data_IF_278172196680
#
_entry.id   IF_278172196680
#
_cell.length_a   1.000
_cell.length_b   1.000
_cell.length_c   1.000
_cell.angle_alpha   90.00
_cell.angle_beta   90.00
_cell.angle_gamma   90.00
#
_symmetry.space_group_name_H-M   'P 1'
#
loop_
_entity.id
_entity.type
_entity.pdbx_description
1 polymer ?
#
# COMPACT_ATOMS: atom_id res chain seq x y z
N UNK A 1 20.44 6.56 -6.43
CA UNK A 1 21.62 7.05 -5.39
C UNK A 1 20.82 8.17 -4.14
N UNK A 2 20.99 9.63 -4.87
CA UNK A 2 20.21 10.70 -4.37
C UNK A 2 19.68 10.19 -3.93
N UNK A 3 18.08 9.65 -3.67
CA UNK A 3 17.25 9.77 -2.63
C UNK A 3 17.69 8.64 -1.52
N UNK A 4 18.29 7.51 -1.96
CA UNK A 4 18.55 6.69 -0.52
C UNK A 4 19.49 7.40 0.04
N UNK A 5 20.39 8.16 -0.29
CA UNK A 5 20.99 9.19 0.33
C UNK A 5 20.84 10.03 1.53
N UNK A 6 19.18 10.36 0.55
CA UNK A 6 18.63 11.35 1.52
C UNK A 6 18.08 10.55 2.81
N UNK A 7 17.34 9.66 2.27
CA UNK A 7 16.69 8.59 3.47
C UNK A 7 17.34 8.62 4.49
N UNK A 8 18.63 7.72 4.01
CA UNK A 8 19.49 7.27 5.20
C UNK A 8 20.27 7.96 6.06
N UNK A 9 20.32 9.63 5.34
CA UNK A 9 20.38 10.88 6.51
C UNK A 9 19.20 10.75 7.20
N UNK A 10 18.64 10.56 7.24
CA UNK A 10 16.72 10.87 7.75
C UNK A 10 16.36 10.13 8.73
N UNK A 11 17.44 8.61 8.14
CA UNK A 11 17.16 7.36 9.64
C UNK A 11 16.00 6.85 8.86
N UNK A 12 16.21 6.59 7.68
CA UNK A 12 15.07 5.68 7.22
C UNK A 12 15.82 4.26 6.73
N UNK A 13 15.54 3.50 7.31
CA UNK A 13 16.09 2.07 7.06
C UNK A 13 15.14 1.02 6.38
N UNK A 14 13.99 1.32 6.32
CA UNK A 14 13.25 0.73 5.84
C UNK A 14 11.73 1.56 4.47
N UNK A 15 12.10 0.63 3.24
CA UNK A 15 11.16 1.71 2.25
C UNK A 15 10.01 0.67 1.44
N UNK A 16 8.93 0.85 0.98
CA UNK A 16 7.66 0.12 0.61
C UNK A 16 8.52 0.71 -1.49
N UNK A 17 8.40 0.09 -2.10
CA UNK A 17 8.77 0.41 -3.44
C UNK A 17 7.61 0.06 -4.84
N UNK A 18 7.66 0.96 -5.78
CA UNK A 18 6.95 0.30 -6.49
C UNK A 18 7.56 -0.22 -8.16
N UNK A 19 7.90 -1.52 -7.95
CA UNK A 19 8.95 -1.95 -9.14
C UNK A 19 8.87 -1.08 -10.95
N UNK A 20 7.66 -0.97 -10.96
CA UNK A 20 7.15 -0.70 -12.52
C UNK A 20 6.94 1.16 -12.04
N UNK A 21 7.88 2.12 -11.24
CA UNK A 21 7.97 3.09 -10.77
C UNK A 21 8.93 3.82 -10.35
N UNK A 22 10.21 2.98 -10.58
CA UNK A 22 11.50 3.35 -10.26
C UNK A 22 12.12 4.80 -10.67
N UNK A 23 12.30 5.92 -9.88
CA UNK A 23 12.58 7.00 -9.99
C UNK A 23 14.12 6.84 -10.32
N UNK A 24 14.52 7.30 -11.50
CA UNK A 24 15.87 7.86 -12.04
C UNK A 24 16.26 8.82 -12.34
N UNK A 25 17.15 9.22 -12.12
CA UNK A 25 18.18 10.89 -12.47
C UNK A 25 18.81 10.65 -13.77
N UNK A 26 18.72 10.89 -14.69
CA UNK A 26 19.85 11.10 -15.92
C UNK A 26 19.92 12.71 -16.30
N UNK A 27 21.09 13.07 -15.89
CA UNK A 27 21.73 14.54 -15.91
C UNK A 27 20.59 15.49 -15.40
N UNK A 28 19.91 16.31 -15.91
CA UNK A 28 19.10 17.29 -14.76
C UNK A 28 17.21 16.63 -14.80
N UNK A 29 17.27 15.59 -15.52
CA UNK A 29 15.82 14.98 -16.13
C UNK A 29 15.43 13.99 -15.10
N UNK A 30 14.46 14.13 -14.36
CA UNK A 30 13.74 12.91 -13.69
C UNK A 30 13.29 12.02 -14.59
N UNK A 31 13.56 10.51 -14.87
CA UNK A 31 12.70 9.68 -15.52
C UNK A 31 12.11 8.63 -14.83
N UNK A 32 11.08 7.69 -14.64
CA UNK A 32 10.26 6.43 -14.54
C UNK A 32 11.05 5.29 -15.16
N UNK A 33 11.67 4.08 -14.68
CA UNK A 33 12.43 3.25 -15.19
C UNK A 33 11.40 2.00 -14.18
N UNK A 34 10.90 0.70 -15.13
CA UNK A 34 10.52 -0.29 -14.50
C UNK A 34 11.76 -1.28 -13.95
N UNK A 35 11.54 -2.16 -12.97
CA UNK A 35 12.47 -2.43 -12.32
C UNK A 35 12.01 -4.12 -12.32
N UNK A 36 11.94 -4.67 -13.27
CA UNK A 36 11.74 -6.53 -13.72
C UNK A 36 12.77 -7.01 -15.11
N UNK A 37 13.75 -6.69 -14.92
CA UNK A 37 14.82 -7.61 -15.65
C UNK A 37 16.17 -8.18 -14.43
N UNK A 38 16.32 -8.51 -14.07
CA UNK A 38 16.79 -9.58 -13.29
C UNK A 38 18.39 -8.55 -12.86
N UNK A 39 19.19 -8.54 -13.88
CA UNK A 39 19.61 -7.44 -14.14
C UNK A 39 19.80 -5.83 -13.29
N UNK A 40 18.82 -5.61 -13.38
CA UNK A 40 18.24 -4.64 -12.68
C UNK A 40 17.93 -4.10 -11.04
N UNK A 41 17.49 -5.37 -10.99
CA UNK A 41 17.02 -6.14 -9.49
C UNK A 41 18.66 -6.27 -8.81
N UNK A 42 18.95 -6.85 -9.06
CA UNK A 42 21.07 -7.05 -9.09
C UNK A 42 21.20 -5.25 -8.16
N UNK A 43 21.10 -5.10 -9.43
CA UNK A 43 21.55 -3.55 -9.14
C UNK A 43 21.20 -3.06 -8.20
N UNK A 44 19.62 -2.58 -8.05
CA UNK A 44 18.72 -2.19 -6.64
C UNK A 44 19.38 -2.66 -5.51
N UNK A 45 19.64 -3.81 -6.07
CA UNK A 45 19.90 -4.41 -4.36
C UNK A 45 21.29 -4.33 -3.71
N UNK A 46 22.34 -4.02 -4.77
CA UNK A 46 23.57 -3.90 -4.81
C UNK A 46 23.41 -2.22 -4.28
N UNK A 47 22.67 -1.44 -4.78
CA UNK A 47 22.45 -0.05 -4.15
C UNK A 47 21.64 0.28 -2.71
N UNK A 48 20.70 -0.73 -2.46
CA UNK A 48 19.56 -0.60 -1.25
C UNK A 48 20.92 -1.26 -0.06
N UNK A 49 21.69 -2.16 -0.23
CA UNK A 49 23.03 -2.73 0.32
C UNK A 49 24.06 -1.79 0.88
N UNK A 50 24.12 -0.74 -0.24
CA UNK A 50 24.95 0.20 -0.03
C UNK A 50 25.13 1.35 0.97
N UNK A 51 23.70 1.75 0.73
CA UNK A 51 22.63 2.70 1.78
C UNK A 51 22.35 1.67 2.81
N UNK A 52 22.40 1.08 3.15
CA UNK A 52 21.83 0.34 4.14
C UNK A 52 20.17 0.37 4.63
N UNK A 53 19.78 0.37 3.40
CA UNK A 53 18.08 0.45 3.18
C UNK A 53 17.71 -1.27 2.97
N UNK A 54 16.70 -1.39 3.53
CA UNK A 54 15.45 -2.72 3.17
C UNK A 54 14.41 -2.41 2.81
N UNK A 55 13.85 -3.22 1.86
CA UNK A 55 12.60 -3.29 1.48
C UNK A 55 12.09 -3.95 2.10
N UNK A 56 10.77 -3.30 2.52
CA UNK A 56 9.59 -3.92 3.70
C UNK A 56 8.69 -4.51 2.95
N UNK A 57 8.14 -3.61 1.45
CA UNK A 57 7.00 -4.30 0.63
C UNK A 57 7.53 -3.71 -0.33
N UNK A 58 7.07 -4.76 -1.72
CA UNK A 58 7.09 -4.39 -3.14
C UNK A 58 5.56 -4.06 -3.40
N UNK A 59 5.41 -3.01 -4.03
CA UNK A 59 3.84 -2.99 -4.69
C UNK A 59 3.69 -2.95 -5.61
N UNK A 60 2.59 -3.64 -6.15
CA UNK A 60 1.80 -3.95 -7.38
C UNK A 60 1.00 -3.36 -8.10
N UNK A 61 1.22 -2.46 -8.64
CA UNK A 61 -0.24 -1.07 -8.94
C UNK A 61 -0.92 -1.65 -10.52
N UNK A 62 -0.51 -2.60 -10.70
CA UNK A 62 -1.46 -3.09 -12.23
C UNK A 62 -2.99 -3.20 -12.40
N UNK A 63 -3.51 -3.50 -11.16
CA UNK A 63 -5.04 -3.14 -10.99
C UNK A 63 -5.64 -1.95 -11.38
N UNK A 64 -4.76 -0.85 -11.55
CA UNK A 64 -5.31 0.42 -12.08
C UNK A 64 -4.85 0.62 -13.43
N UNK A 65 -4.24 -0.66 -14.34
CA UNK A 65 -3.56 -0.56 -15.59
C UNK A 65 -5.01 -1.25 -16.10
N UNK A 66 -5.97 -0.85 -17.00
CA UNK A 66 -7.12 -1.23 -17.10
C UNK A 66 -6.86 -1.86 -18.35
N UNK A 67 -6.01 -2.09 -19.53
CA UNK A 67 -5.75 -2.97 -20.48
C UNK A 67 -5.05 -4.59 -19.74
N UNK A 68 -4.33 -4.54 -18.44
CA UNK A 68 -3.78 -5.23 -17.48
C UNK A 68 -4.54 -5.96 -17.20
N UNK A 69 -5.76 -5.00 -16.94
CA UNK A 69 -6.79 -5.51 -16.04
C UNK A 69 -8.09 -6.72 -16.91
N UNK A 70 -7.95 -6.44 -18.28
CA UNK A 70 -8.44 -7.32 -18.99
C UNK A 70 -7.62 -8.41 -19.36
N UNK A 71 -6.34 -8.43 -19.25
CA UNK A 71 -5.60 -9.66 -19.62
C UNK A 71 -5.16 -10.38 -18.11
N UNK A 72 -5.82 -11.68 -18.13
CA UNK A 72 -5.52 -12.58 -16.51
C UNK A 72 -4.16 -13.26 -16.69
N UNK A 73 -3.82 -13.58 -17.90
CA UNK A 73 -2.46 -14.27 -18.01
C UNK A 73 -1.02 -13.42 -17.79
N UNK A 74 -1.80 -12.08 -18.96
CA UNK A 74 -0.11 -10.96 -18.27
C UNK A 74 -0.53 -10.74 -17.24
N UNK A 75 -1.47 -10.28 -16.18
CA UNK A 75 -1.86 -9.68 -15.09
C UNK A 75 -1.23 -10.82 -13.88
N UNK A 76 -1.37 -12.30 -14.19
CA UNK A 76 -0.97 -13.03 -13.66
C UNK A 76 0.68 -13.13 -13.42
N UNK A 77 1.38 -13.23 -14.54
CA UNK A 77 2.66 -13.32 -14.90
C UNK A 77 3.10 -11.98 -14.78
N UNK A 78 2.78 -10.53 -14.25
CA UNK A 78 3.32 -9.84 -13.64
C UNK A 78 3.59 -9.75 -12.17
N UNK A 79 2.18 -10.10 -11.84
CA UNK A 79 2.08 -10.06 -10.10
C UNK A 79 3.17 -11.39 -9.87
N UNK A 80 3.77 -12.67 -10.44
CA UNK A 80 4.37 -13.50 -10.57
C UNK A 80 5.81 -13.09 -10.25
N UNK A 81 5.83 -12.46 -11.27
CA UNK A 81 7.39 -11.28 -11.50
C UNK A 81 7.95 -10.68 -9.98
N UNK A 82 6.29 -9.74 -9.61
CA UNK A 82 6.65 -9.24 -8.66
C UNK A 82 6.93 -10.00 -7.02
N UNK A 83 6.49 -10.93 -7.43
CA UNK A 83 6.51 -12.30 -6.12
C UNK A 83 7.91 -12.48 -6.01
N UNK A 84 8.72 -12.22 -7.47
CA UNK A 84 10.12 -12.81 -7.26
C UNK A 84 11.24 -11.15 -6.84
N UNK A 85 10.72 -10.51 -7.43
CA UNK A 85 11.26 -9.04 -6.90
C UNK A 85 11.46 -9.20 -5.44
N UNK A 86 10.26 -9.22 -4.94
CA UNK A 86 10.13 -8.99 -3.37
C UNK A 86 11.17 -10.00 -3.02
N UNK A 87 10.90 -11.61 -3.37
CA UNK A 87 12.25 -12.78 -2.97
C UNK A 87 13.94 -12.06 -2.96
N UNK A 88 13.99 -11.79 -3.99
CA UNK A 88 15.23 -11.19 -4.56
C UNK A 88 15.85 -9.82 -3.77
N UNK A 89 14.87 -9.26 -3.36
CA UNK A 89 15.38 -7.80 -2.35
C UNK A 89 15.17 -8.14 -0.87
N UNK A 90 14.65 -9.42 -0.48
CA UNK A 90 14.16 -9.62 0.94
C UNK A 90 13.25 -8.94 1.23
N UNK A 91 12.53 -8.44 0.79
CA UNK A 91 10.95 -8.37 1.13
C UNK A 91 10.07 -9.86 1.06
N UNK A 92 9.08 -9.48 2.54
CA UNK A 92 8.17 -10.64 3.02
C UNK A 92 6.90 -10.64 2.29
N UNK A 93 6.30 -9.16 1.57
CA UNK A 93 5.00 -8.88 1.56
C UNK A 93 5.08 -8.29 -0.14
N UNK A 94 3.85 -8.32 -0.97
CA UNK A 94 3.79 -7.99 -2.15
C UNK A 94 2.00 -7.17 -1.86
N UNK A 95 2.20 -5.89 -2.01
CA UNK A 95 0.87 -5.51 -2.28
C UNK A 95 0.79 -5.40 -3.07
N UNK A 96 -0.83 -5.53 -3.33
CA UNK A 96 -1.58 -5.52 -5.02
C UNK A 96 -2.72 -5.06 -4.41
N UNK A 97 -3.18 -4.73 -5.65
CA UNK A 97 -4.67 -4.24 -5.83
C UNK A 97 -5.37 -5.49 -6.72
N UNK A 98 -6.83 -5.24 -6.53
CA UNK A 98 -7.70 -5.95 -7.24
C UNK A 98 -7.17 -5.54 -8.55
N UNK A 99 -7.43 -6.66 -8.90
CA UNK A 99 -7.64 -6.92 -10.50
C UNK A 99 -8.64 -5.58 -11.44
N UNK A 100 -9.33 -5.49 -10.89
CA UNK A 100 -10.59 -4.76 -11.26
C UNK A 100 -10.62 -3.24 -11.01
N UNK A 101 -9.73 -2.90 -10.28
CA UNK A 101 -9.50 -2.08 -9.28
C UNK A 101 -10.18 -0.44 -10.18
N UNK A 102 -9.55 -0.57 -11.51
CA UNK A 102 -9.72 0.86 -12.48
C UNK A 102 -11.09 0.18 -12.91
N UNK A 103 -11.68 -0.85 -13.20
CA UNK A 103 -12.89 -0.82 -13.58
C UNK A 103 -14.30 -1.25 -13.66
N UNK A 104 -14.26 -0.90 -11.71
CA UNK A 104 -14.81 -0.51 -10.83
C UNK A 104 -15.63 -1.57 -9.67
N UNK A 105 -16.76 -1.72 -9.06
CA UNK A 105 -16.53 -2.71 -8.43
C UNK A 105 -17.37 -4.47 -8.05
N UNK A 106 -17.64 -4.60 -9.80
CA UNK A 106 -18.14 -5.61 -10.02
C UNK A 106 -17.22 -6.51 -10.52
N UNK A 107 -16.96 -7.95 -9.63
CA UNK A 107 -15.34 -8.59 -9.83
C UNK A 107 -16.59 -9.62 -10.29
N UNK A 108 -15.86 -11.08 -11.07
CA UNK A 108 -16.31 -12.40 -11.32
C UNK A 108 -15.35 -13.37 -10.21
N UNK A 109 -16.04 -13.80 -9.12
CA UNK A 109 -15.38 -14.79 -8.34
C UNK A 109 -15.00 -15.63 -8.71
N UNK A 110 -15.59 -16.29 -10.23
CA UNK A 110 -14.69 -17.40 -11.54
C UNK A 110 -13.44 -17.07 -11.59
N UNK A 111 -12.98 -16.40 -11.79
CA UNK A 111 -12.35 -15.40 -12.43
C UNK A 111 -10.95 -15.27 -11.58
N UNK A 112 -11.17 -14.87 -10.27
CA UNK A 112 -9.90 -14.87 -9.61
C UNK A 112 -8.80 -15.79 -9.34
N UNK A 113 -8.97 -16.82 -9.56
CA UNK A 113 -7.91 -17.78 -9.47
C UNK A 113 -7.35 -17.78 -11.17
N UNK A 114 -7.44 -17.38 -12.18
CA UNK A 114 -6.77 -16.70 -13.19
C UNK A 114 -5.98 -15.94 -12.98
N UNK A 115 -6.20 -15.03 -12.15
CA UNK A 115 -5.36 -13.68 -12.03
C UNK A 115 -4.46 -13.97 -10.95
N UNK A 116 -4.90 -14.38 -10.02
CA UNK A 116 -4.25 -14.56 -8.72
C UNK A 116 -3.31 -16.11 -8.31
N UNK A 117 -3.74 -17.14 -9.09
CA UNK A 117 -3.36 -18.81 -8.84
C UNK A 117 -1.96 -18.81 -9.02
N UNK A 118 -1.58 -18.29 -10.22
CA UNK A 118 0.13 -18.27 -10.48
C UNK A 118 1.02 -17.90 -9.23
N UNK A 119 0.16 -16.33 -9.09
CA UNK A 119 0.95 -15.81 -8.07
C UNK A 119 1.03 -16.37 -6.68
N UNK A 120 -0.16 -16.88 -6.35
CA UNK A 120 -0.20 -17.30 -5.06
C UNK A 120 0.99 -18.70 -4.95
N UNK A 121 0.48 -19.62 -5.73
CA UNK A 121 1.71 -20.75 -6.19
C UNK A 121 3.07 -20.36 -5.76
N UNK A 122 3.69 -19.18 -6.41
CA UNK A 122 4.89 -18.98 -6.19
C UNK A 122 5.18 -18.48 -5.30
N UNK A 123 4.20 -17.34 -4.12
CA UNK A 123 4.41 -17.08 -3.09
C UNK A 123 4.21 -17.78 -1.50
N UNK A 124 3.33 -18.98 -2.26
CA UNK A 124 3.86 -19.72 -1.41
C UNK A 124 5.16 -20.68 -1.24
N UNK A 125 5.49 -20.72 -2.39
CA UNK A 125 7.17 -21.40 -2.54
C UNK A 125 8.13 -20.47 -2.06
N UNK A 126 7.80 -18.87 -1.74
CA UNK A 126 9.06 -18.00 -2.07
C UNK A 126 8.56 -17.58 -0.06
N UNK A 127 7.74 -18.19 0.14
CA UNK A 127 7.01 -17.52 1.59
C UNK A 127 7.27 -15.80 1.91
N UNK A 128 6.15 -15.32 0.69
CA UNK A 128 5.76 -14.03 0.97
C UNK A 128 4.19 -14.05 0.64
N UNK A 129 3.76 -13.22 1.48
CA UNK A 129 2.56 -12.90 1.46
C UNK A 129 2.30 -11.69 0.31
N UNK A 130 0.97 -12.34 -0.43
CA UNK A 130 0.40 -11.18 -1.11
C UNK A 130 -0.82 -10.57 -0.98
N UNK A 131 -0.43 -9.24 -0.23
CA UNK A 131 -1.26 -8.47 0.66
C UNK A 131 -1.97 -7.73 -0.39
N UNK A 132 -3.75 -8.19 -0.57
CA UNK A 132 -4.25 -6.92 -1.19
C UNK A 132 -5.13 -5.92 -0.74
N UNK A 133 -5.00 -4.64 -0.72
CA UNK A 133 -5.19 -3.64 -0.55
C UNK A 133 -6.73 -3.47 -1.05
N UNK A 134 -7.11 -2.61 0.39
CA UNK A 134 -8.58 -1.89 0.40
C UNK A 134 -8.00 -0.52 -0.44
N UNK A 135 -9.55 -0.44 -1.45
CA UNK A 135 -9.46 0.75 -2.53
C UNK A 135 -11.19 1.49 -2.45
N UNK A 136 -11.25 2.58 -2.43
CA UNK A 136 -12.35 3.25 -2.45
C UNK A 136 -13.46 3.21 -3.97
N UNK A 137 -12.97 2.23 -4.38
CA UNK A 137 -13.30 2.09 -6.02
C UNK A 137 -13.59 1.11 -6.26
N UNK A 138 -13.48 -0.17 -5.92
CA UNK A 138 -13.83 -1.80 -5.98
C UNK A 138 -14.45 -2.16 -5.24
N UNK A 139 -14.67 -3.64 -5.20
CA UNK A 139 -15.39 -4.78 -4.23
C UNK A 139 -14.36 -4.75 -2.87
N UNK A 140 -13.40 -4.31 -2.54
CA UNK A 140 -12.45 -4.48 -1.58
C UNK A 140 -13.01 -2.65 -0.60
N UNK A 141 -13.97 -1.81 -1.33
CA UNK A 141 -14.06 -0.73 -0.49
C UNK A 141 -14.89 -1.60 0.87
N UNK A 142 -15.25 -2.13 1.03
CA UNK A 142 -15.96 -2.90 2.01
C UNK A 142 -15.48 -4.00 2.26
N UNK A 143 -14.99 -3.79 4.26
CA UNK A 143 -14.64 -4.82 4.97
C UNK A 143 -15.02 -6.39 4.90
N UNK A 144 -16.33 -6.29 4.13
CA UNK A 144 -17.22 -7.48 3.48
C UNK A 144 -16.52 -8.26 2.81
N UNK A 145 -16.90 -7.07 1.51
CA UNK A 145 -16.09 -7.45 0.24
C UNK A 145 -14.90 -8.12 -0.07
N UNK A 146 -13.45 -7.05 1.13
CA UNK A 146 -12.12 -7.49 1.63
C UNK A 146 -12.33 -9.27 1.78
N UNK A 147 -13.09 -9.06 2.75
CA UNK A 147 -12.86 -10.62 3.43
C UNK A 147 -13.80 -11.73 2.74
N UNK A 148 -14.50 -11.20 1.77
CA UNK A 148 -15.37 -11.99 0.53
C UNK A 148 -14.07 -13.30 0.01
N UNK A 149 -13.37 -12.23 -0.77
CA UNK A 149 -12.23 -12.20 -1.49
C UNK A 149 -11.16 -13.02 -0.71
N UNK A 150 -10.56 -12.42 0.40
CA UNK A 150 -9.81 -13.60 0.78
C UNK A 150 -10.19 -14.74 1.43
N UNK A 151 -11.10 -14.92 2.12
CA UNK A 151 -11.78 -16.46 2.13
C UNK A 151 -11.80 -17.21 1.13
N UNK A 152 -12.34 -16.62 0.01
CA UNK A 152 -12.69 -17.02 -1.29
C UNK A 152 -11.25 -17.43 -2.09
N UNK A 153 -10.48 -17.40 -2.00
CA UNK A 153 -8.46 -17.26 -2.33
C UNK A 153 -8.33 -19.01 -1.96
N UNK A 154 -8.84 -18.88 -0.19
CA UNK A 154 -8.05 -19.77 0.83
C UNK A 154 -7.17 -20.16 0.92
N UNK A 155 -6.11 -19.15 0.78
CA UNK A 155 -4.48 -19.03 0.92
C UNK A 155 -3.61 -18.45 2.38
N UNK A 156 -3.06 -19.53 2.98
CA UNK A 156 -2.41 -18.63 4.09
C UNK A 156 -1.48 -17.39 3.79
N UNK A 157 -1.16 -17.45 2.28
CA UNK A 157 -0.21 -16.48 1.59
C UNK A 157 -1.35 -15.74 0.50
N UNK A 158 -2.55 -15.61 0.79
CA UNK A 158 -3.22 -14.35 0.50
C UNK A 158 -3.77 -13.71 1.30
N UNK A 159 -3.42 -12.71 1.37
CA UNK A 159 -4.06 -12.04 3.01
C UNK A 159 -4.54 -10.26 2.43
N UNK A 160 -4.77 -9.21 3.49
CA UNK A 160 -4.75 -7.91 3.06
C UNK A 160 -3.63 -6.77 3.77
N UNK A 161 -3.71 -6.07 3.10
CA UNK A 161 -3.31 -4.68 3.40
C UNK A 161 -3.81 -3.81 4.00
N UNK A 162 -3.63 -3.58 5.00
CA UNK A 162 -5.46 -2.88 5.84
C UNK A 162 -4.86 -1.39 5.49
N UNK A 163 -5.64 -0.99 5.07
CA UNK A 163 -5.78 0.82 4.86
C UNK A 163 -7.01 1.42 5.32
N UNK A 164 -6.78 1.91 6.71
CA UNK A 164 -8.14 2.42 7.44
C UNK A 164 -8.77 4.00 6.73
N UNK A 165 -7.98 4.71 6.24
CA UNK A 165 -8.40 5.84 5.48
C UNK A 165 -8.70 5.71 3.86
N UNK A 166 -8.75 4.74 3.20
CA UNK A 166 -9.37 3.86 2.38
C UNK A 166 -10.68 3.52 2.33
N UNK A 167 -10.64 2.75 3.83
CA UNK A 167 -12.29 2.38 4.18
C UNK A 167 -13.09 4.09 4.21
N UNK A 168 -12.10 4.64 5.30
CA UNK A 168 -13.00 5.90 5.62
C UNK A 168 -13.61 6.64 4.00
N UNK A 169 -12.55 6.79 3.33
CA UNK A 169 -12.55 7.41 2.13
C UNK A 169 -13.73 6.40 1.30
N UNK A 170 -14.11 5.30 1.64
CA UNK A 170 -15.41 4.88 0.85
C UNK A 170 -16.58 4.81 1.55
N UNK A 171 -16.70 5.95 2.52
CA UNK A 171 -17.93 5.89 3.54
C UNK A 171 -17.88 4.58 4.83
N UNK A 172 -16.72 3.99 5.08
CA UNK A 172 -16.78 3.06 6.22
C UNK A 172 -16.44 3.47 7.10
N UNK A 173 -16.03 2.92 8.52
CA UNK A 173 -15.41 3.29 9.63
C UNK A 173 -14.16 2.46 9.31
N UNK A 174 -12.90 2.79 9.45
CA UNK A 174 -11.58 2.26 9.04
C UNK A 174 -11.15 1.31 10.41
N UNK A 175 -11.72 2.47 11.76
CA UNK A 175 -11.34 1.31 13.10
C UNK A 175 -12.15 2.09 14.03
N UNK A 176 -13.32 1.46 15.28
CA UNK A 176 -12.29 -0.13 14.62
C UNK A 176 -13.52 -1.18 14.38
N UNK A 177 -14.37 -0.58 13.71
CA UNK A 177 -15.14 -1.43 12.20
C UNK A 177 -14.15 -2.48 11.45
N UNK A 178 -14.04 -1.90 10.77
CA UNK A 178 -12.91 -2.45 9.64
C UNK A 178 -11.83 -3.41 9.99
N UNK A 179 -11.14 -3.12 11.01
CA UNK A 179 -10.09 -3.77 11.67
C UNK A 179 -10.62 -5.14 12.14
N UNK A 180 -11.99 -4.90 12.94
CA UNK A 180 -12.43 -6.34 13.78
C UNK A 180 -12.89 -6.61 12.68
N UNK A 181 -13.39 -6.85 11.98
CA UNK A 181 -13.97 -7.76 10.86
C UNK A 181 -12.47 -8.26 9.64
N UNK A 182 -11.32 -7.61 9.49
CA UNK A 182 -10.31 -8.14 9.46
C UNK A 182 -8.87 -8.39 9.93
N UNK A 183 -8.88 -8.16 11.05
CA UNK A 183 -7.92 -8.52 11.55
C UNK A 183 -6.79 -9.85 11.68
N UNK A 184 -7.75 -11.22 11.25
CA UNK A 184 -6.95 -12.08 11.38
C UNK A 184 -6.51 -12.37 9.77
N UNK A 185 -7.04 -11.32 9.14
CA UNK A 185 -6.22 -11.40 7.32
C UNK A 185 -5.58 -10.36 7.20
N UNK A 186 -4.69 -9.43 8.52
CA UNK A 186 -3.59 -8.21 8.03
C UNK A 186 -2.54 -8.68 8.13
N UNK A 187 -1.76 -8.81 6.76
CA UNK A 187 -0.24 -8.78 7.16
C UNK A 187 0.59 -7.94 6.81
N UNK A 188 -0.15 -6.22 6.45
CA UNK A 188 0.60 -5.54 6.04
C UNK A 188 -0.49 -3.89 6.61
N UNK A 189 -0.27 -3.30 6.98
CA UNK A 189 -0.95 -1.78 7.13
C UNK A 189 -0.39 -0.27 6.54
N UNK A 190 -1.33 -0.02 5.87
CA UNK A 190 -0.77 1.87 4.99
C UNK A 190 -1.23 2.34 6.40
N UNK A 191 -0.60 3.69 6.99
CA UNK A 191 -0.80 4.68 7.90
C UNK A 191 -0.64 6.09 6.87
N UNK A 192 -1.64 6.42 7.02
CA UNK A 192 -2.37 7.48 6.57
C UNK A 192 -3.55 8.26 7.55
N UNK A 193 -4.11 9.79 7.19
CA UNK A 193 -5.37 9.93 7.55
C UNK A 193 -5.97 10.62 7.03
N UNK A 194 -7.07 11.00 6.75
CA UNK A 194 -7.86 11.81 5.46
C UNK A 194 -9.01 12.17 6.50
N UNK A 195 -9.83 13.39 6.03
CA UNK A 195 -10.48 14.01 6.34
C UNK A 195 -11.46 14.57 5.05
N UNK A 196 -12.61 14.62 4.89
CA UNK A 196 -13.48 15.42 3.56
C UNK A 196 -13.09 16.99 3.75
N UNK A 197 -12.81 17.61 2.73
CA UNK A 197 -12.38 19.20 2.92
C UNK A 197 -13.78 20.07 3.33
N UNK A 198 -13.83 20.58 4.49
CA UNK A 198 -14.58 21.51 4.59
C UNK A 198 -13.79 22.84 4.84
N UNK A 199 -14.05 23.92 4.22
CA UNK A 199 -13.35 25.09 4.30
C UNK A 199 -13.06 25.89 5.48
N UNK A 200 -14.41 25.37 6.07
CA UNK A 200 -14.44 26.61 7.56
C UNK A 200 -12.77 25.73 8.32
N UNK A 201 -12.70 24.66 8.75
CA UNK A 201 -11.44 24.18 9.13
C UNK A 201 -10.16 24.68 8.97
N UNK A 202 -10.00 25.63 7.98
CA UNK A 202 -8.77 26.39 7.38
C UNK A 202 -7.38 25.20 7.00
N UNK A 203 -8.45 23.91 6.57
CA UNK A 203 -6.76 22.86 5.96
C UNK A 203 -6.53 23.68 4.61
N UNK A 204 -5.30 23.62 4.27
CA UNK A 204 -4.76 24.11 3.07
C UNK A 204 -5.30 22.78 2.29
N UNK A 205 -5.75 22.80 0.71
CA UNK A 205 -6.28 21.93 0.10
C UNK A 205 -5.51 20.83 -0.61
N UNK A 206 -5.04 20.33 -0.10
CA UNK A 206 -3.85 19.05 -0.69
C UNK A 206 -5.26 17.87 -1.43
N UNK A 207 -5.88 18.67 -2.32
CA UNK A 207 -6.36 17.36 -2.47
C UNK A 207 -5.60 16.54 -4.03
N UNK A 208 -5.15 15.36 -3.41
CA UNK A 208 -4.76 14.46 -4.49
C UNK A 208 -5.59 13.62 -4.56
N UNK A 209 -6.49 12.80 -5.51
CA UNK A 209 -7.44 11.77 -5.44
C UNK A 209 -8.64 12.12 -5.99
N UNK A 210 -9.25 12.71 -6.40
CA UNK A 210 -10.44 13.14 -6.55
C UNK A 210 -11.76 12.86 -5.86
N UNK A 211 -12.84 12.70 -5.91
CA UNK A 211 -13.76 12.52 -5.14
C UNK A 211 -14.03 11.87 -4.54
N UNK A 212 -14.73 11.83 -3.41
CA UNK A 212 -14.95 10.21 -2.44
C UNK A 212 -16.01 9.50 -3.07
N UNK A 213 -15.99 8.21 -2.66
CA UNK A 213 -17.13 7.69 -2.96
C UNK A 213 -17.96 7.78 -1.64
N UNK A 214 -19.27 6.36 -1.64
CA UNK A 214 -20.10 6.09 -0.28
C UNK A 214 -20.74 7.79 0.23
N UNK A 215 -20.41 7.06 1.61
CA UNK A 215 -21.32 8.72 2.32
C UNK A 215 -20.48 9.93 2.21
N UNK A 216 -19.49 10.10 1.75
CA UNK A 216 -18.41 11.56 0.90
C UNK A 216 -18.51 11.77 -0.04
N UNK A 217 -19.66 10.71 -1.25
CA UNK A 217 -19.54 11.40 -2.75
C UNK A 217 -20.10 12.25 -2.72
N UNK A 218 -19.17 12.72 -3.54
CA UNK A 218 -18.88 14.33 -4.42
C UNK A 218 -17.90 15.60 -3.62
N UNK A 219 -17.42 14.95 -2.50
CA UNK A 219 -16.48 15.63 -1.42
C UNK A 219 -14.94 15.42 -1.93
N UNK A 220 -14.02 16.32 -1.58
CA UNK A 220 -12.96 16.51 -1.94
C UNK A 220 -12.54 15.64 -0.34
N UNK A 221 -11.61 14.74 -0.70
CA UNK A 221 -10.72 14.09 0.19
C UNK A 221 -9.37 14.89 0.30
N UNK A 222 -8.98 15.57 2.07
CA UNK A 222 -7.95 15.79 2.28
C UNK A 222 -7.02 15.09 3.05
N UNK A 223 -5.88 14.98 2.86
CA UNK A 223 -5.13 14.29 3.23
C UNK A 223 -3.91 14.79 4.75
N UNK A 224 -4.11 14.78 5.88
CA UNK A 224 -3.46 15.74 7.02
C UNK A 224 -2.48 14.75 7.09
N UNK A 225 -1.84 15.05 8.37
CA UNK A 225 -0.93 14.47 9.26
C UNK A 225 -2.00 13.10 9.85
N UNK A 226 -1.04 12.16 10.45
CA UNK A 226 -1.91 11.07 11.55
C UNK A 226 -2.49 11.40 12.30
N UNK A 227 -2.34 12.35 12.79
CA UNK A 227 -2.51 12.64 14.36
C UNK A 227 -4.14 13.61 14.23
N UNK A 228 -4.10 14.37 12.47
CA UNK A 228 -4.85 15.48 12.46
C UNK A 228 -6.39 14.86 11.76
N UNK A 229 -6.48 13.93 11.28
CA UNK A 229 -7.33 13.16 10.37
C UNK A 229 -8.50 12.88 10.98
N UNK A 230 -9.82 12.48 10.40
CA UNK A 230 -10.82 11.93 10.92
C UNK A 230 -11.08 10.20 11.05
N UNK A 231 -10.23 9.88 11.11
CA UNK A 231 -9.56 8.07 11.22
C UNK A 231 -8.91 8.05 12.47
N UNK A 232 -9.59 7.27 13.40
CA UNK A 232 -8.75 6.99 14.57
C UNK A 232 -7.52 6.20 14.59
N UNK A 233 -6.78 6.76 14.26
CA UNK A 233 -5.03 6.09 13.64
C UNK A 233 -4.18 5.67 15.32
N UNK A 234 -4.69 6.63 16.10
CA UNK A 234 -4.25 5.77 17.51
C UNK A 234 -4.75 5.00 17.93
N UNK A 235 -6.67 4.91 17.99
CA UNK A 235 -6.74 3.58 18.40
C UNK A 235 -6.46 2.04 17.43
N UNK A 236 -6.01 2.60 16.44
CA UNK A 236 -5.54 1.57 15.14
C UNK A 236 -4.73 1.13 16.22
N UNK A 237 -3.46 1.61 16.03
CA UNK A 237 -2.22 1.18 16.59
C UNK A 237 -1.81 0.42 17.91
N UNK A 238 -2.54 1.17 18.90
CA UNK A 238 -2.65 0.43 20.07
C UNK A 238 -3.42 -1.02 19.88
N UNK A 239 -4.23 -0.80 19.64
CA UNK A 239 -5.11 -2.12 19.10
C UNK A 239 -4.36 -3.29 18.63
N UNK A 240 -3.65 -3.13 17.32
CA UNK A 240 -2.19 -3.77 16.52
C UNK A 240 -1.34 -4.34 17.88
N UNK A 241 -0.95 -3.51 18.46
CA UNK A 241 0.17 -3.83 19.72
C UNK A 241 -0.51 -4.94 20.58
N UNK A 242 -2.06 -4.52 21.12
CA UNK A 242 -2.33 -5.18 21.61
C UNK A 242 -2.63 -6.29 21.19
N UNK A 243 -3.15 -6.76 20.04
CA UNK A 243 -3.11 -8.06 19.56
C UNK A 243 -2.37 -8.61 18.21
N UNK A 244 -1.19 -8.35 19.21
CA UNK A 244 0.65 -8.99 18.43
C UNK A 244 0.63 -8.51 17.42
N UNK A 245 0.53 -7.77 16.58
CA UNK A 245 1.00 -7.03 15.31
C UNK A 245 2.05 -7.55 14.98
N UNK A 246 3.45 -7.63 14.24
CA UNK A 246 4.13 -7.62 14.00
C UNK A 246 4.54 -7.75 12.76
N UNK A 247 4.14 -7.54 12.00
CA UNK A 247 4.63 -6.73 10.31
C UNK A 247 4.30 -5.29 10.32
N UNK A 248 5.00 -4.45 9.05
CA UNK A 248 5.38 -3.30 8.97
C UNK A 248 3.82 -2.80 8.70
N UNK A 249 4.12 -1.10 9.65
CA UNK A 249 3.02 -0.10 9.07
C UNK A 249 4.16 0.85 8.30
N UNK A 250 3.91 1.07 7.23
CA UNK A 250 4.27 1.74 5.82
C UNK A 250 3.21 2.83 6.06
N UNK A 251 4.31 4.37 6.63
CA UNK A 251 3.69 5.53 6.05
C UNK A 251 3.06 5.55 4.64
N UNK A 252 2.04 6.06 4.41
CA UNK A 252 2.34 6.56 3.15
C UNK A 252 1.40 8.18 2.82
N UNK A 253 2.53 8.93 3.10
CA UNK A 253 1.62 10.62 2.74
C UNK A 253 1.43 10.64 1.30
N UNK A 254 0.13 11.66 1.53
CA UNK A 254 -0.29 11.77 0.55
C UNK A 254 0.23 13.66 0.27
N UNK A 255 1.29 13.87 -0.32
CA UNK A 255 1.83 15.19 -0.25
C UNK A 255 2.54 15.63 -1.06
N UNK A 256 2.99 16.31 -1.58
CA UNK A 256 4.50 16.95 -2.76
C UNK A 256 5.31 16.62 -2.06
N UNK A 257 6.26 16.68 -3.22
CA UNK A 257 8.18 15.79 -2.89
C UNK A 257 8.26 16.78 -2.21
N UNK A 258 8.39 18.57 -1.91
CA UNK A 258 8.71 19.51 -1.60
C UNK A 258 8.71 19.17 0.22
N UNK A 259 7.29 18.56 0.33
CA UNK A 259 6.95 18.49 2.01
C UNK A 259 6.99 17.16 2.24
N UNK A 260 7.20 16.73 1.22
CA UNK A 260 7.45 14.74 1.92
C UNK A 260 8.47 14.28 2.94
N UNK A 261 9.70 15.54 3.19
CA UNK A 261 10.56 14.56 4.63
C UNK A 261 10.03 15.45 5.50
N UNK A 262 9.23 16.59 5.53
CA UNK A 262 8.97 17.37 6.74
C UNK A 262 7.54 16.16 7.25
N UNK A 263 6.94 15.86 6.33
CA UNK A 263 5.63 14.96 6.69
C UNK A 263 6.20 13.64 7.26
N UNK A 264 7.18 12.95 6.59
CA UNK A 264 7.71 11.81 7.39
C UNK A 264 8.35 12.23 8.58
N UNK A 265 8.96 13.77 9.27
CA UNK A 265 10.01 13.48 10.40
C UNK A 265 8.32 13.76 11.63
N UNK A 266 7.39 14.76 10.94
CA UNK A 266 6.22 14.62 11.86
C UNK A 266 5.31 13.53 12.07
N UNK A 267 4.70 12.64 11.09
CA UNK A 267 5.02 11.48 11.28
C UNK A 267 5.78 10.14 12.01
N UNK A 268 6.41 10.29 12.21
CA UNK A 268 7.73 9.70 12.25
C UNK A 268 8.13 9.92 13.76
N UNK A 269 7.93 10.99 13.94
CA UNK A 269 7.82 11.71 15.59
C UNK A 269 6.21 11.68 16.24
N UNK A 270 5.35 11.45 15.86
CA UNK A 270 3.95 10.83 16.12
C UNK A 270 4.19 9.26 16.40
N UNK A 271 4.53 8.50 15.16
CA UNK A 271 4.44 6.61 15.81
C UNK A 271 5.55 6.77 17.12
N UNK A 272 6.80 7.83 16.88
CA UNK A 272 7.93 7.26 18.25
C UNK A 272 7.08 7.68 19.20
N UNK A 273 5.84 8.57 19.91
CA UNK A 273 5.77 8.84 21.06
C UNK A 273 4.54 8.32 21.59
N UNK A 274 4.00 6.83 20.31
CA UNK A 274 2.71 5.57 20.32
C UNK A 274 3.95 4.30 20.64
N UNK A 275 5.64 4.59 21.02
CA UNK A 275 6.39 3.36 20.89
C UNK A 275 6.11 2.56 19.94
N UNK A 276 6.20 2.76 18.57
CA UNK A 276 6.14 2.31 17.45
C UNK A 276 7.48 2.32 17.02
N UNK A 277 8.64 1.50 16.78
CA UNK A 277 10.06 1.49 16.67
C UNK A 277 9.98 1.11 15.12
N UNK A 278 11.04 1.61 14.42
CA UNK A 278 11.35 1.81 13.26
C UNK A 278 12.31 0.43 12.95
#
# INVERSE_FOLDING_TARGET
DEILSLFQKNGIHFIEIWPENIPVKVGKTLLHKRLYANRDVEQAKKILEKYQIKVACVCFGAGFDKELAKDPELFSRELERAVEIAYELGAKVVNHYCYHVAMGPEISFSELEKYYGRAIRKAKHRKIYLALENEAHDITQSPEGMKTIVEHMNSEYFKTNFDATNYYQAGYEGFPYAYEVLKEYIVHVHIKNGCFYHPEFGHEKQCRGGKMTGMFAGNDIYYPYASDGAVNIDGLLRRLEKDGYTGFCTMEPHTTPEKCLDFYREETAYLRERGIKE
#
